data_IF_046156683524
#
_entry.id   IF_046156683524
#
_cell.length_a   1.000
_cell.length_b   1.000
_cell.length_c   1.000
_cell.angle_alpha   90.00
_cell.angle_beta   90.00
_cell.angle_gamma   90.00
#
_symmetry.space_group_name_H-M   'P 1'
#
loop_
_entity.id
_entity.type
_entity.pdbx_description
1 polymer ?
#
# COMPACT_ATOMS: atom_id res chain seq x y z
N UNK A 1 39.63 -22.24 -3.72
CA UNK A 1 40.96 -21.48 -4.12
C UNK A 1 40.12 -20.61 -5.38
N UNK A 2 40.35 -19.25 -4.80
CA UNK A 2 39.65 -18.16 -5.90
C UNK A 2 38.41 -17.89 -4.76
N UNK A 3 38.46 -16.57 -4.37
CA UNK A 3 39.09 -15.12 -4.40
C UNK A 3 38.20 -14.40 -5.11
N UNK A 4 37.76 -13.33 -3.78
CA UNK A 4 37.49 -12.19 -4.17
C UNK A 4 37.05 -11.28 -2.64
N UNK A 5 38.35 -10.83 -2.59
CA UNK A 5 38.03 -9.43 -1.55
C UNK A 5 37.71 -8.11 -2.25
N UNK A 6 36.38 -7.83 -1.29
CA UNK A 6 36.28 -6.37 -1.51
C UNK A 6 36.43 -5.94 -0.28
N UNK A 7 37.26 -5.08 -0.38
CA UNK A 7 38.42 -4.00 0.71
C UNK A 7 37.40 -2.83 0.29
N UNK A 8 36.60 -1.98 1.33
CA UNK A 8 36.14 -0.68 1.50
C UNK A 8 36.67 0.11 2.29
N UNK A 9 37.22 0.81 2.18
CA UNK A 9 37.95 1.63 3.50
C UNK A 9 36.76 2.54 3.91
N UNK A 10 36.98 3.47 5.43
CA UNK A 10 36.07 3.64 5.93
C UNK A 10 36.10 5.07 5.25
N UNK A 11 35.13 5.71 4.42
CA UNK A 11 34.44 7.03 4.13
C UNK A 11 33.33 7.09 5.05
N UNK A 12 33.43 8.06 6.16
CA UNK A 12 32.15 8.63 6.52
C UNK A 12 31.51 9.02 5.48
N UNK A 13 29.96 9.25 5.57
CA UNK A 13 29.13 10.08 4.94
C UNK A 13 28.17 9.02 4.06
N UNK A 14 27.25 8.45 4.68
CA UNK A 14 25.89 7.67 3.72
C UNK A 14 25.04 6.59 4.96
N UNK A 15 24.68 6.98 6.09
CA UNK A 15 23.73 6.11 6.83
C UNK A 15 22.31 6.07 5.84
N UNK A 16 22.33 5.03 4.99
CA UNK A 16 21.07 4.82 4.62
C UNK A 16 20.12 4.12 5.39
N UNK A 17 18.71 4.64 5.94
CA UNK A 17 17.63 3.66 6.49
C UNK A 17 16.95 2.93 5.79
N UNK A 18 17.62 1.60 5.75
CA UNK A 18 17.25 0.59 4.86
C UNK A 18 15.91 -0.42 5.87
N UNK A 19 14.77 -1.05 6.00
CA UNK A 19 14.15 -1.82 7.05
C UNK A 19 14.07 -3.21 5.56
N UNK A 20 14.59 -4.35 6.21
CA UNK A 20 14.65 -5.48 5.46
C UNK A 20 13.49 -6.47 6.17
N UNK A 21 12.68 -6.53 5.88
CA UNK A 21 11.95 -7.96 5.97
C UNK A 21 12.30 -8.85 5.01
N UNK A 22 12.44 -10.00 6.15
CA UNK A 22 13.14 -11.16 6.00
C UNK A 22 11.53 -12.23 6.21
N UNK A 23 11.92 -13.34 5.69
CA UNK A 23 10.83 -14.53 6.58
C UNK A 23 11.50 -15.67 5.83
N UNK A 24 11.41 -16.64 6.49
CA UNK A 24 11.69 -18.25 6.93
C UNK A 24 10.94 -19.51 7.02
N UNK A 25 10.79 -20.51 6.33
CA UNK A 25 9.86 -21.42 6.74
C UNK A 25 9.59 -21.65 8.46
N UNK A 26 11.08 -21.73 8.84
CA UNK A 26 11.17 -21.99 10.53
C UNK A 26 11.05 -20.70 11.25
N UNK A 27 10.45 -19.88 10.76
CA UNK A 27 10.41 -18.46 11.74
C UNK A 27 12.10 -17.95 12.47
N UNK A 28 13.01 -18.35 12.03
CA UNK A 28 14.66 -18.37 12.44
C UNK A 28 15.85 -18.37 11.27
N UNK A 29 16.60 -17.16 11.56
CA UNK A 29 17.84 -17.01 10.34
C UNK A 29 18.34 -18.11 10.09
N UNK A 30 18.79 -18.45 8.83
CA UNK A 30 19.99 -19.81 8.63
C UNK A 30 21.01 -19.27 8.66
N UNK A 31 21.46 -17.90 9.06
CA UNK A 31 22.87 -17.49 9.66
C UNK A 31 22.75 -16.20 10.54
N UNK A 32 23.58 -16.38 11.08
CA UNK A 32 23.90 -15.36 11.99
C UNK A 32 25.27 -14.30 11.53
N UNK A 33 25.45 -13.41 11.31
CA UNK A 33 26.67 -12.25 11.49
C UNK A 33 26.44 -11.07 11.90
N UNK A 34 27.83 -10.83 12.53
CA UNK A 34 27.10 -8.92 13.71
C UNK A 34 28.17 -8.35 12.52
N UNK A 35 27.54 -7.35 12.35
CA UNK A 35 27.93 -6.05 11.21
C UNK A 35 27.17 -5.00 12.49
N UNK A 36 28.85 -4.19 11.88
CA UNK A 36 28.20 -2.70 12.43
C UNK A 36 26.97 -1.76 11.85
N UNK A 37 26.57 -1.07 12.49
CA UNK A 37 24.98 -0.44 12.14
C UNK A 37 24.40 -0.67 11.73
N UNK A 38 24.25 -2.08 11.97
CA UNK A 38 23.04 -3.22 11.36
C UNK A 38 22.29 -3.78 12.84
N UNK A 39 21.09 -3.17 12.43
CA UNK A 39 19.92 -3.73 13.66
C UNK A 39 19.04 -4.82 12.62
N UNK A 40 19.18 -6.29 14.17
CA UNK A 40 18.31 -7.11 13.35
C UNK A 40 17.42 -7.69 14.70
N UNK A 41 16.06 -8.05 14.32
CA UNK A 41 15.32 -8.14 15.32
C UNK A 41 13.94 -9.32 14.69
N UNK A 42 13.08 -10.18 15.80
CA UNK A 42 12.04 -10.83 15.57
C UNK A 42 10.71 -9.65 15.48
N UNK A 43 9.74 -10.36 14.18
CA UNK A 43 8.30 -9.86 14.53
C UNK A 43 7.63 -10.18 15.57
N UNK A 44 6.98 -9.17 16.47
CA UNK A 44 6.07 -9.15 17.52
C UNK A 44 4.81 -10.07 17.57
N UNK A 45 4.32 -10.50 16.39
CA UNK A 45 3.62 -11.02 16.51
C UNK A 45 2.89 -12.14 17.23
N UNK A 46 3.96 -13.30 17.69
CA UNK A 46 3.47 -14.15 18.60
C UNK A 46 2.84 -13.90 20.00
N UNK A 47 3.58 -12.34 20.43
CA UNK A 47 3.70 -11.89 21.92
C UNK A 47 1.84 -11.23 21.71
N UNK A 48 1.11 -11.44 22.52
CA UNK A 48 -0.01 -11.09 23.51
C UNK A 48 0.56 -10.17 24.26
N UNK A 49 0.74 -8.83 23.44
CA UNK A 49 1.18 -7.04 24.79
C UNK A 49 -0.39 -6.46 24.65
N UNK A 50 -0.46 -5.60 25.69
CA UNK A 50 -1.66 -4.75 25.79
C UNK A 50 -0.94 -3.41 24.79
N UNK A 51 -1.95 -3.02 24.60
CA UNK A 51 -1.97 -1.82 23.09
C UNK A 51 -1.43 -0.27 24.02
N UNK A 52 -0.04 -0.76 23.76
CA UNK A 52 1.23 1.15 23.62
C UNK A 52 0.50 1.25 22.64
N UNK A 53 0.71 3.02 22.90
CA UNK A 53 0.25 3.72 21.42
C UNK A 53 1.06 3.76 20.91
N UNK A 54 0.91 3.17 19.75
CA UNK A 54 1.80 2.91 18.23
C UNK A 54 2.91 3.91 18.25
N UNK A 55 3.73 3.88 18.26
CA UNK A 55 4.77 5.03 17.44
C UNK A 55 4.39 6.37 18.05
N UNK A 56 4.96 6.27 19.31
CA UNK A 56 4.60 7.97 20.07
C UNK A 56 5.92 8.90 19.86
N UNK A 57 7.11 8.33 19.11
CA UNK A 57 8.40 9.20 18.88
C UNK A 57 8.22 9.73 17.73
N UNK A 58 8.58 10.61 18.00
CA UNK A 58 8.93 11.99 16.66
C UNK A 58 10.74 11.91 16.52
N UNK A 59 10.71 11.88 15.59
CA UNK A 59 12.56 12.55 15.01
C UNK A 59 13.01 13.49 14.36
N UNK A 60 13.83 13.74 15.09
CA UNK A 60 14.61 15.24 14.75
C UNK A 60 15.19 15.23 13.46
N UNK A 61 15.44 16.15 13.18
CA UNK A 61 16.21 16.48 11.58
C UNK A 61 16.13 15.09 11.00
N UNK A 62 15.19 14.45 10.72
CA UNK A 62 14.67 13.54 9.62
C UNK A 62 13.63 13.53 8.68
N UNK A 63 13.73 14.12 7.72
CA UNK A 63 12.32 14.33 6.66
C UNK A 63 12.08 12.75 6.27
N UNK A 64 10.30 12.60 6.36
CA UNK A 64 9.90 11.28 5.79
C UNK A 64 9.69 11.71 4.42
N UNK A 65 10.38 11.61 3.25
CA UNK A 65 10.52 12.60 2.25
C UNK A 65 9.46 11.75 1.62
N UNK A 66 8.60 12.55 0.62
CA UNK A 66 7.55 12.08 -0.74
C UNK A 66 6.14 11.79 0.06
N UNK A 67 5.09 10.74 -0.31
CA UNK A 67 3.95 11.19 -0.03
C UNK A 67 3.05 12.07 0.66
N UNK A 68 3.61 13.06 0.34
CA UNK A 68 2.76 14.09 0.25
C UNK A 68 1.23 14.39 -0.15
N UNK A 69 -0.05 14.50 0.68
CA UNK A 69 -1.12 14.95 0.14
C UNK A 69 -1.77 16.14 0.10
N UNK A 70 -1.25 16.57 1.30
CA UNK A 70 -1.51 18.07 1.90
C UNK A 70 -0.71 18.73 2.82
N UNK A 71 -0.49 20.15 2.77
CA UNK A 71 0.36 20.70 3.69
C UNK A 71 -0.50 22.12 4.25
N UNK A 72 -0.05 22.51 5.40
CA UNK A 72 -0.53 23.31 5.92
C UNK A 72 0.22 24.36 6.82
N UNK A 73 0.34 25.11 7.44
CA UNK A 73 1.11 25.78 8.90
C UNK A 73 0.41 25.59 9.95
N UNK A 74 1.37 25.45 10.91
CA UNK A 74 1.21 25.10 12.29
C UNK A 74 2.09 25.49 13.13
N UNK A 75 1.71 26.00 14.41
CA UNK A 75 2.92 26.57 15.37
C UNK A 75 3.83 25.93 15.48
N UNK A 76 3.82 24.54 15.73
CA UNK A 76 4.90 23.76 16.56
C UNK A 76 4.32 22.18 15.77
N UNK A 77 5.56 21.33 15.57
CA UNK A 77 5.34 20.31 15.55
C UNK A 77 4.35 19.00 16.25
N UNK A 78 3.85 19.35 17.49
CA UNK A 78 2.91 18.84 18.44
C UNK A 78 1.52 18.96 17.80
N UNK A 79 1.28 20.57 17.14
CA UNK A 79 0.08 20.73 16.35
C UNK A 79 0.02 20.16 15.16
N UNK A 80 1.34 19.98 14.58
CA UNK A 80 1.19 19.38 12.90
C UNK A 80 0.97 17.80 13.29
N UNK A 81 1.24 17.10 14.43
CA UNK A 81 1.03 15.42 14.75
C UNK A 81 -0.25 15.47 15.37
N UNK A 82 -1.04 16.57 15.91
CA UNK A 82 -2.86 16.66 16.21
C UNK A 82 -3.46 17.28 14.97
N UNK A 83 -3.09 18.10 13.87
CA UNK A 83 -3.58 17.95 12.59
C UNK A 83 -3.21 16.34 11.70
N UNK A 84 -2.41 15.84 11.68
CA UNK A 84 -2.34 14.41 10.99
C UNK A 84 -3.00 13.66 11.78
N UNK A 85 -2.95 13.46 13.27
CA UNK A 85 -4.17 12.55 14.10
C UNK A 85 -5.47 12.60 13.56
N UNK A 86 -5.88 13.58 13.43
CA UNK A 86 -7.15 13.98 13.69
C UNK A 86 -7.71 14.24 11.91
N UNK A 87 -6.80 14.06 10.96
CA UNK A 87 -7.05 14.02 9.24
C UNK A 87 -7.02 12.78 8.98
N UNK A 88 -8.04 11.67 8.68
CA UNK A 88 -8.37 10.58 8.65
C UNK A 88 -7.46 10.13 7.27
N UNK A 89 -6.83 10.38 6.37
CA UNK A 89 -5.88 10.22 5.32
C UNK A 89 -4.77 10.17 6.22
N UNK A 90 -3.98 11.06 7.26
CA UNK A 90 -3.02 11.34 7.42
C UNK A 90 -2.55 9.89 8.44
N UNK A 91 -1.39 9.49 7.64
CA UNK A 91 -0.33 8.31 8.49
C UNK A 91 0.52 9.15 9.26
N UNK A 92 1.39 10.02 8.30
CA UNK A 92 2.60 10.50 8.69
C UNK A 92 3.19 12.02 8.32
N UNK A 93 3.86 12.62 9.08
CA UNK A 93 3.85 14.21 8.66
C UNK A 93 5.21 13.95 8.75
N UNK A 94 5.68 15.52 8.55
CA UNK A 94 6.98 16.23 8.32
C UNK A 94 6.78 17.74 8.51
N UNK A 95 7.29 17.99 9.25
CA UNK A 95 7.41 19.28 9.97
C UNK A 95 8.39 20.56 10.16
N UNK A 96 8.26 21.53 9.31
CA UNK A 96 9.74 22.04 9.37
C UNK A 96 9.52 23.24 10.10
N UNK A 97 10.75 22.95 10.82
CA UNK A 97 10.67 24.21 11.97
C UNK A 97 11.54 25.91 12.17
N UNK A 98 11.68 26.08 12.90
CA UNK A 98 12.29 27.57 12.91
C UNK A 98 13.52 27.69 12.14
N UNK A 99 14.13 26.71 12.37
CA UNK A 99 15.63 26.23 11.78
C UNK A 99 16.14 25.86 10.35
N UNK A 100 14.95 25.81 9.65
CA UNK A 100 14.38 25.30 8.32
C UNK A 100 14.93 26.73 7.22
N UNK A 101 15.85 26.10 6.39
CA UNK A 101 16.76 26.78 5.54
C UNK A 101 16.32 28.08 4.53
N UNK A 102 14.76 27.24 4.37
CA UNK A 102 14.06 28.20 3.21
C UNK A 102 12.93 28.77 3.93
N UNK A 103 13.07 30.08 4.69
CA UNK A 103 12.08 30.80 5.25
C UNK A 103 10.89 30.80 5.39
N UNK A 104 10.50 31.14 3.68
CA UNK A 104 9.56 31.07 3.16
C UNK A 104 8.35 29.41 3.72
N UNK A 105 8.74 28.29 3.78
CA UNK A 105 8.50 27.15 3.99
C UNK A 105 8.71 26.97 5.34
N UNK A 106 8.82 28.20 6.11
CA UNK A 106 8.94 27.52 7.95
C UNK A 106 7.53 27.36 8.51
N UNK A 107 7.20 26.28 9.05
CA UNK A 107 6.37 26.42 10.12
C UNK A 107 5.20 25.55 9.42
N UNK A 108 5.64 24.98 7.94
CA UNK A 108 5.08 24.23 7.12
C UNK A 108 4.89 22.86 7.78
N UNK A 109 3.74 22.55 7.91
CA UNK A 109 3.06 21.08 7.88
C UNK A 109 2.82 20.25 7.31
N UNK A 110 3.55 18.67 6.83
CA UNK A 110 3.27 18.01 5.63
C UNK A 110 2.68 16.68 5.67
N UNK A 111 1.40 16.57 5.72
CA UNK A 111 0.66 15.48 5.98
C UNK A 111 1.21 14.14 4.74
N UNK A 112 1.10 13.29 5.08
CA UNK A 112 1.42 11.53 4.34
C UNK A 112 0.46 10.81 4.39
N UNK A 113 0.68 9.98 3.29
CA UNK A 113 -0.35 9.09 3.47
C UNK A 113 0.54 7.75 2.38
N UNK A 114 0.24 6.41 2.78
CA UNK A 114 1.40 5.89 2.05
C UNK A 114 0.52 4.61 2.44
N UNK A 115 -0.48 4.06 1.62
CA UNK A 115 -1.50 3.17 1.64
C UNK A 115 -1.33 1.97 2.43
N UNK A 116 -1.02 0.57 2.56
CA UNK A 116 -1.06 -0.46 3.35
C UNK A 116 -0.71 -0.22 4.64
N UNK A 117 0.44 0.36 4.94
CA UNK A 117 1.56 0.46 6.19
C UNK A 117 2.21 1.84 6.27
N UNK A 118 2.26 2.19 6.87
CA UNK A 118 3.07 3.59 6.72
C UNK A 118 4.58 3.35 6.79
N UNK A 119 4.87 3.14 5.43
CA UNK A 119 6.08 3.29 5.32
C UNK A 119 6.70 3.95 4.55
N UNK A 120 6.97 5.19 5.54
CA UNK A 120 8.49 6.51 4.76
C UNK A 120 8.94 5.61 3.67
N UNK A 121 8.71 6.48 2.04
CA UNK A 121 9.02 6.33 0.92
C UNK A 121 10.84 5.69 1.06
N UNK A 122 11.70 7.09 2.15
CA UNK A 122 12.47 7.80 1.97
C UNK A 122 12.63 8.11 3.37
N UNK A 123 13.93 8.08 3.85
CA UNK A 123 13.80 8.88 5.33
C UNK A 123 15.49 9.64 5.43
N UNK A 124 15.89 10.89 5.04
CA UNK A 124 16.33 11.48 4.67
C UNK A 124 17.04 12.82 6.15
N UNK A 125 18.05 12.94 5.98
CA UNK A 125 18.68 13.34 7.43
C UNK A 125 18.54 15.35 6.89
N UNK A 126 18.01 15.63 7.56
CA UNK A 126 17.49 17.20 6.81
C UNK A 126 17.48 18.48 8.21
N UNK A 127 18.32 19.17 8.41
CA UNK A 127 18.49 20.19 9.33
C UNK A 127 17.17 20.69 9.58
N UNK A 128 16.60 20.70 10.59
CA UNK A 128 15.53 22.03 10.66
C UNK A 128 13.78 21.23 10.24
N UNK A 129 13.73 20.12 10.00
CA UNK A 129 12.45 19.21 10.10
C UNK A 129 12.17 18.28 11.42
N UNK A 130 11.09 17.79 11.65
CA UNK A 130 10.60 17.08 12.86
C UNK A 130 9.65 16.23 11.78
N UNK A 131 9.77 14.85 11.79
CA UNK A 131 8.78 13.85 11.71
C UNK A 131 8.14 12.80 12.42
N UNK A 132 6.82 12.31 12.55
CA UNK A 132 6.43 11.68 13.46
C UNK A 132 5.25 10.80 12.30
N UNK A 133 4.43 10.15 13.49
CA UNK A 133 3.12 8.81 12.81
C UNK A 133 2.04 10.06 13.24
N UNK A 134 1.11 9.58 13.03
CA UNK A 134 -0.49 9.98 13.37
C UNK A 134 -0.31 9.04 14.52
N UNK A 135 -1.15 9.19 15.85
CA UNK A 135 -1.93 8.32 17.09
C UNK A 135 -2.86 7.45 16.38
N UNK A 136 -3.45 7.62 15.76
CA UNK A 136 -5.17 7.17 14.69
C UNK A 136 -3.95 6.15 13.89
N UNK A 137 -3.17 5.16 13.93
CA UNK A 137 -2.94 4.48 13.02
C UNK A 137 -4.20 2.96 12.47
N UNK A 138 -4.68 3.15 13.82
CA UNK A 138 -6.00 2.27 12.87
C UNK A 138 -7.07 3.07 12.35
N UNK A 139 -7.35 3.20 11.10
CA UNK A 139 -8.73 3.27 10.62
C UNK A 139 -9.47 2.70 11.01
N UNK A 140 -10.18 2.96 11.85
CA UNK A 140 -11.55 2.58 12.38
C UNK A 140 -12.44 2.78 11.19
N UNK A 141 -12.97 1.88 10.34
CA UNK A 141 -13.88 2.37 9.98
C UNK A 141 -15.59 2.46 10.78
N UNK A 142 -15.51 3.48 11.39
CA UNK A 142 -16.46 3.94 11.97
C UNK A 142 -17.34 4.43 11.30
N UNK A 143 -18.39 3.76 10.69
CA UNK A 143 -19.49 4.16 10.22
C UNK A 143 -20.84 3.20 10.06
N UNK A 144 -21.60 2.85 10.72
CA UNK A 144 -22.67 1.96 10.60
C UNK A 144 -23.60 1.83 9.63
N UNK A 145 -23.32 3.24 8.40
CA UNK A 145 -24.11 2.93 7.27
C UNK A 145 -23.25 2.13 6.25
N UNK A 146 -23.75 1.11 5.70
CA UNK A 146 -23.34 0.69 4.67
C UNK A 146 -23.44 1.35 2.83
N UNK A 147 -22.77 1.73 2.29
CA UNK A 147 -23.12 2.75 0.74
C UNK A 147 -22.96 2.16 -0.36
N UNK A 148 -23.55 1.65 -0.87
CA UNK A 148 -23.43 1.03 -2.22
C UNK A 148 -23.42 2.48 -3.31
N UNK A 149 -21.62 2.57 -3.64
CA UNK A 149 -21.16 2.73 -4.71
C UNK A 149 -21.74 2.76 -5.91
N UNK A 150 -22.10 4.24 -6.29
CA UNK A 150 -22.53 4.10 -7.82
C UNK A 150 -21.73 4.06 -8.93
N UNK A 151 -21.47 2.94 -9.51
CA UNK A 151 -20.80 3.01 -10.93
C UNK A 151 -21.02 3.92 -11.81
N UNK A 152 -20.93 4.79 -12.90
CA UNK A 152 -21.41 5.27 -14.11
C UNK A 152 -20.52 4.43 -15.66
N UNK A 153 -21.13 3.39 -15.64
CA UNK A 153 -20.84 2.61 -17.14
C UNK A 153 -20.40 3.44 -18.33
N UNK A 154 -19.82 3.25 -19.09
CA UNK A 154 -19.27 3.52 -20.48
C UNK A 154 -19.47 5.31 -20.00
N UNK A 155 -18.44 6.00 -19.41
CA UNK A 155 -18.43 6.87 -19.12
C UNK A 155 -17.16 7.13 -18.29
N UNK A 156 -16.61 8.13 -18.89
CA UNK A 156 -14.94 8.68 -18.84
C UNK A 156 -14.85 9.75 -18.01
N UNK A 157 -14.02 9.79 -16.97
CA UNK A 157 -13.75 11.23 -16.67
C UNK A 157 -13.00 11.87 -17.24
N UNK A 158 -12.76 13.34 -17.47
CA UNK A 158 -11.53 14.13 -17.92
C UNK A 158 -10.70 14.82 -16.84
N UNK A 159 -9.95 15.38 -17.72
CA UNK A 159 -9.47 15.77 -16.17
C UNK A 159 -8.17 14.86 -16.00
N UNK A 160 -6.67 16.37 -15.34
CA UNK A 160 -5.58 15.14 -15.03
C UNK A 160 -5.57 13.71 -13.76
N UNK A 161 -4.90 13.26 -14.22
CA UNK A 161 -5.06 11.96 -13.06
C UNK A 161 -3.91 12.04 -12.10
N UNK A 162 -4.63 12.11 -10.65
CA UNK A 162 -3.51 12.21 -9.80
C UNK A 162 -2.77 11.34 -9.55
N UNK A 163 -3.22 9.73 -9.84
CA UNK A 163 -2.84 8.53 -9.87
C UNK A 163 -3.21 7.62 -10.95
N UNK A 164 -2.45 6.60 -11.66
CA UNK A 164 -2.88 5.47 -12.61
C UNK A 164 -1.96 4.29 -11.95
N UNK A 165 -3.25 3.34 -11.41
CA UNK A 165 -3.25 2.11 -10.08
C UNK A 165 -3.73 1.31 -11.30
N UNK A 166 -2.74 -0.14 -11.38
CA UNK A 166 -3.47 -1.33 -11.71
C UNK A 166 -4.91 -1.40 -10.89
N UNK A 167 -5.98 -2.14 -11.52
CA UNK A 167 -7.44 -2.66 -10.35
C UNK A 167 -7.91 -3.94 -11.68
N UNK A 168 -8.73 -4.79 -11.00
CA UNK A 168 -8.93 -5.92 -11.73
C UNK A 168 -10.64 -5.71 -11.88
N UNK A 169 -11.21 -4.85 -11.81
CA UNK A 169 -12.56 -4.22 -11.51
C UNK A 169 -12.90 -2.71 -11.08
N UNK A 170 -13.98 -2.48 -11.25
CA UNK A 170 -14.65 -1.22 -10.98
C UNK A 170 -14.74 -1.03 -9.70
N UNK A 171 -15.12 -1.88 -8.90
CA UNK A 171 -15.17 -2.15 -7.36
C UNK A 171 -13.55 -1.70 -6.65
N UNK A 172 -12.47 -2.83 -7.47
CA UNK A 172 -11.33 -2.57 -6.62
C UNK A 172 -10.95 -0.84 -7.13
N UNK A 173 -11.17 -0.77 -8.42
CA UNK A 173 -10.91 0.84 -8.08
C UNK A 173 -11.69 1.53 -7.73
N UNK A 174 -12.67 1.94 -7.20
CA UNK A 174 -13.28 2.41 -5.69
C UNK A 174 -12.49 2.19 -4.42
N UNK A 175 -12.22 1.40 -4.33
CA UNK A 175 -11.81 0.84 -3.08
C UNK A 175 -10.23 1.78 -3.13
N UNK A 176 -9.78 1.45 -4.11
CA UNK A 176 -8.44 2.27 -4.58
C UNK A 176 -8.64 3.59 -3.93
N UNK A 177 -9.69 4.69 -5.49
CA UNK A 177 -9.89 6.06 -4.61
C UNK A 177 -10.67 6.31 -3.17
N UNK A 178 -11.13 5.56 -2.32
CA UNK A 178 -11.55 5.41 -1.23
C UNK A 178 -10.83 5.42 0.24
N UNK A 179 -9.31 4.48 -0.56
CA UNK A 179 -8.25 4.82 0.88
C UNK A 179 -7.09 5.70 0.74
N UNK A 180 -7.56 6.37 -0.88
CA UNK A 180 -6.45 7.78 -1.27
C UNK A 180 -7.46 9.05 -1.07
N UNK A 181 -6.59 9.62 0.03
CA UNK A 181 -7.35 10.85 1.03
C UNK A 181 -7.25 12.04 -0.16
N UNK A 182 -6.78 12.07 -0.87
CA UNK A 182 -7.03 13.17 -2.14
C UNK A 182 -7.68 13.00 -3.44
N UNK A 183 -8.50 11.35 -3.47
CA UNK A 183 -9.41 10.96 -4.49
C UNK A 183 -10.53 11.41 -4.10
N UNK A 184 -11.25 12.19 -5.39
CA UNK A 184 -12.23 12.95 -5.39
C UNK A 184 -13.74 11.85 -6.52
N UNK A 185 -13.12 11.36 -7.35
CA UNK A 185 -13.56 10.25 -8.37
C UNK A 185 -12.58 9.87 -9.40
N UNK A 186 -12.85 8.72 -9.98
CA UNK A 186 -11.95 7.42 -10.54
C UNK A 186 -12.83 7.35 -12.27
N UNK A 187 -11.92 7.07 -12.76
CA UNK A 187 -12.50 6.05 -13.87
C UNK A 187 -11.53 4.82 -14.05
N UNK A 188 -12.37 3.81 -14.17
CA UNK A 188 -11.80 2.53 -14.39
C UNK A 188 -11.27 1.93 -16.47
N UNK A 189 -10.77 1.53 -16.47
CA UNK A 189 -10.62 1.07 -18.07
C UNK A 189 -10.39 0.02 -18.13
N UNK A 190 -11.55 -1.12 -18.40
CA UNK A 190 -11.51 -2.31 -18.74
C UNK A 190 -10.97 -2.96 -19.13
N UNK A 191 -10.53 -2.51 -20.72
CA UNK A 191 -9.35 -2.93 -21.25
C UNK A 191 -7.75 -3.29 -21.13
N UNK A 192 -7.29 -2.06 -20.49
CA UNK A 192 -6.47 -1.93 -20.00
C UNK A 192 -6.12 -2.64 -18.15
N UNK A 193 -6.80 -2.47 -17.56
CA UNK A 193 -7.33 -3.21 -16.00
C UNK A 193 -6.40 -2.11 -15.33
N UNK A 194 -6.56 -0.46 -15.93
CA UNK A 194 -6.04 0.70 -14.95
C UNK A 194 -7.26 1.21 -13.97
N UNK A 195 -6.99 1.75 -13.22
CA UNK A 195 -8.05 2.92 -12.27
C UNK A 195 -6.74 4.05 -12.51
N UNK A 196 -7.63 5.01 -12.63
CA UNK A 196 -7.13 6.20 -12.99
C UNK A 196 -7.86 7.03 -11.86
N UNK A 197 -7.17 7.33 -10.58
CA UNK A 197 -7.41 8.36 -9.63
C UNK A 197 -7.16 9.97 -10.10
N UNK A 198 -8.35 10.81 -9.46
CA UNK A 198 -7.92 12.08 -9.78
C UNK A 198 -8.97 12.83 -8.70
N UNK A 199 -8.58 14.01 -8.24
CA UNK A 199 -8.48 14.89 -7.46
C UNK A 199 -9.07 16.20 -7.56
N UNK A 200 -9.94 16.69 -8.46
CA UNK A 200 -10.38 17.96 -8.83
C UNK A 200 -11.70 18.17 -7.89
N UNK A 201 -11.91 19.08 -6.86
CA UNK A 201 -13.31 19.31 -6.19
C UNK A 201 -14.07 20.43 -6.51
N UNK A 202 -13.52 20.96 -7.46
CA UNK A 202 -14.28 22.14 -8.31
C UNK A 202 -15.73 21.49 -9.48
N UNK A 203 -14.76 20.68 -10.45
CA UNK A 203 -15.56 20.31 -11.53
C UNK A 203 -14.80 18.94 -11.51
N UNK A 204 -16.21 17.95 -11.89
CA UNK A 204 -16.16 16.59 -12.48
C UNK A 204 -16.47 16.49 -14.16
N UNK A 205 -15.90 16.64 -15.10
CA UNK A 205 -16.50 16.80 -16.86
C UNK A 205 -16.72 14.86 -16.86
N UNK A 206 -18.10 14.27 -17.63
CA UNK A 206 -17.73 12.99 -17.79
C UNK A 206 -18.76 13.45 -19.49
N UNK A 207 -17.81 12.34 -20.36
CA UNK A 207 -18.15 11.80 -21.41
C UNK A 207 -18.32 10.56 -21.74
N UNK A 208 -19.11 10.40 -22.70
CA UNK A 208 -19.54 8.78 -22.98
C UNK A 208 -18.20 7.96 -23.81
N UNK A 209 -17.97 6.79 -23.32
CA UNK A 209 -16.76 6.13 -23.65
C UNK A 209 -16.70 4.72 -23.20
N UNK A 210 -16.99 3.81 -24.44
CA UNK A 210 -16.80 2.36 -24.29
C UNK A 210 -15.84 1.87 -23.23
N UNK A 211 -16.27 0.86 -22.51
CA UNK A 211 -15.17 0.52 -21.83
C UNK A 211 -14.37 0.98 -20.73
N UNK A 212 -14.95 2.07 -20.09
CA UNK A 212 -14.72 3.30 -19.01
C UNK A 212 -15.32 3.36 -18.46
N UNK A 213 -15.67 2.76 -16.99
CA UNK A 213 -16.52 2.82 -15.73
C UNK A 213 -15.91 3.71 -14.88
N UNK A 214 -16.45 5.09 -14.46
CA UNK A 214 -16.40 5.87 -13.74
C UNK A 214 -17.05 5.73 -12.25
N UNK A 215 -16.78 6.49 -10.87
CA UNK A 215 -17.64 6.11 -10.04
C UNK A 215 -17.09 7.35 -8.62
N UNK A 216 -17.49 7.17 -7.37
CA UNK A 216 -17.09 8.08 -6.41
C UNK A 216 -16.53 7.29 -5.50
N UNK A 217 -16.00 7.72 -4.29
CA UNK A 217 -15.02 7.16 -3.40
C UNK A 217 -16.24 7.12 -2.43
N UNK A 218 -16.43 6.52 -1.58
CA UNK A 218 -17.05 5.51 -0.58
C UNK A 218 -16.53 6.60 0.72
N UNK A 219 -15.90 7.49 1.14
CA UNK A 219 -15.41 7.84 2.29
C UNK A 219 -16.04 7.98 3.56
N UNK A 220 -17.42 8.34 3.27
CA UNK A 220 -18.17 8.11 4.50
C UNK A 220 -19.16 7.21 4.74
N UNK A 221 -19.01 5.72 4.26
CA UNK A 221 -19.45 5.03 4.76
C UNK A 221 -18.59 3.43 4.29
N UNK A 222 -19.14 2.34 5.26
CA UNK A 222 -18.29 1.14 5.01
C UNK A 222 -18.32 0.78 3.30
N UNK A 223 -17.23 0.37 2.75
CA UNK A 223 -17.56 0.03 1.80
C UNK A 223 -17.73 -0.87 1.36
N UNK A 224 -18.69 -1.48 0.51
CA UNK A 224 -19.14 -2.65 0.10
C UNK A 224 -18.18 -4.27 -0.39
N UNK A 225 -17.26 -4.20 0.04
CA UNK A 225 -16.14 -5.19 -0.58
C UNK A 225 -16.18 -6.16 -1.67
N UNK A 226 -17.29 -6.28 -1.70
CA UNK A 226 -18.11 -7.44 -2.83
C UNK A 226 -16.57 -7.80 -3.73
N UNK A 227 -16.22 -6.93 -4.38
CA UNK A 227 -15.51 -7.28 -5.35
C UNK A 227 -14.17 -8.19 -5.01
N UNK A 228 -14.06 -8.25 -3.28
CA UNK A 228 -12.58 -9.13 -3.03
C UNK A 228 -13.43 -10.77 -3.39
N UNK A 229 -14.58 -10.95 -3.53
CA UNK A 229 -14.74 -12.31 -3.47
C UNK A 229 -15.18 -12.70 -4.75
N UNK A 230 -14.70 -12.02 -5.85
CA UNK A 230 -15.05 -12.25 -7.31
C UNK A 230 -13.46 -12.82 -7.91
N UNK A 231 -13.27 -14.40 -8.14
CA UNK A 231 -12.11 -14.88 -8.47
C UNK A 231 -12.45 -14.52 -9.93
N UNK A 232 -10.92 -13.97 -10.79
CA UNK A 232 -10.54 -13.30 -12.06
C UNK A 232 -9.97 -14.12 -12.63
N UNK A 233 -10.79 -14.78 -13.96
CA UNK A 233 -10.32 -15.99 -14.90
C UNK A 233 -9.72 -15.37 -16.02
N UNK A 234 -8.47 -15.97 -16.36
CA UNK A 234 -7.67 -15.26 -17.61
C UNK A 234 -6.62 -13.73 -17.19
N UNK A 235 -7.28 -13.63 -15.82
CA UNK A 235 -6.47 -12.08 -14.86
C UNK A 235 -4.80 -12.97 -14.39
N UNK A 236 -3.75 -12.67 -14.02
CA UNK A 236 -2.77 -12.83 -13.40
C UNK A 236 -2.54 -11.43 -12.56
N UNK A 237 -2.01 -11.87 -11.22
CA UNK A 237 -1.16 -11.07 -10.29
C UNK A 237 0.52 -11.20 -10.32
N UNK A 238 1.02 -10.51 -11.54
CA UNK A 238 2.45 -10.68 -11.70
C UNK A 238 3.41 -10.54 -10.40
N UNK A 239 4.19 -11.46 -9.95
CA UNK A 239 5.59 -10.75 -8.95
C UNK A 239 4.59 -10.43 -7.40
N UNK A 240 5.23 -10.41 -6.17
CA UNK A 240 4.69 -10.26 -4.68
C UNK A 240 4.48 -11.76 -4.35
N UNK A 241 5.19 -12.68 -4.97
CA UNK A 241 5.44 -13.96 -4.49
C UNK A 241 5.88 -15.05 -3.44
N UNK A 242 5.36 -15.05 -2.29
CA UNK A 242 6.08 -15.80 -0.72
C UNK A 242 6.35 -16.72 -1.10
N UNK A 243 5.39 -17.51 -1.96
CA UNK A 243 5.66 -19.25 -1.97
C UNK A 243 4.58 -19.28 -3.16
N UNK A 244 4.90 -20.75 -3.40
CA UNK A 244 3.86 -21.42 -4.20
C UNK A 244 3.47 -22.91 -3.25
N UNK A 245 1.76 -23.08 -3.58
CA UNK A 245 1.91 -24.89 -3.32
C UNK A 245 1.03 -25.42 -4.91
N UNK A 246 1.33 -27.10 -4.98
CA UNK A 246 0.78 -27.93 -5.79
C UNK A 246 -0.34 -27.95 -5.53
N UNK A 247 -1.73 -27.48 -6.25
CA UNK A 247 -3.64 -27.55 -5.94
C UNK A 247 -3.96 -28.18 -7.11
N UNK A 248 -5.25 -28.72 -6.96
CA UNK A 248 -5.60 -29.08 -8.47
C UNK A 248 -7.16 -28.30 -8.97
N UNK A 249 -6.90 -27.36 -8.00
CA UNK A 249 -7.76 -25.99 -8.59
C UNK A 249 -7.81 -24.80 -7.74
N UNK A 250 -8.59 -23.52 -8.52
CA UNK A 250 -8.35 -22.56 -8.11
C UNK A 250 -8.90 -22.10 -6.73
N UNK A 251 -10.15 -22.99 -6.51
CA UNK A 251 -10.83 -22.76 -4.89
C UNK A 251 -10.07 -23.62 -3.92
N UNK A 252 -9.21 -24.53 -4.16
CA UNK A 252 -8.28 -25.16 -3.07
C UNK A 252 -6.95 -23.63 -2.95
N UNK A 253 -6.51 -23.17 -3.74
CA UNK A 253 -5.98 -21.97 -3.53
C UNK A 253 -6.21 -20.88 -2.90
N UNK A 254 -7.51 -20.20 -3.07
CA UNK A 254 -8.66 -19.44 -2.51
C UNK A 254 -8.45 -20.20 -1.26
N UNK A 255 -8.41 -20.97 -0.90
CA UNK A 255 -8.47 -21.69 0.42
C UNK A 255 -7.35 -21.83 1.24
N UNK A 256 -6.09 -21.93 0.74
CA UNK A 256 -4.56 -22.14 1.36
C UNK A 256 -4.62 -20.81 0.86
N UNK A 257 -4.62 -19.68 0.48
CA UNK A 257 -4.62 -17.70 0.67
C UNK A 257 -5.12 -17.86 1.88
N UNK A 258 -5.97 -17.76 2.46
CA UNK A 258 -7.21 -18.05 3.57
C UNK A 258 -6.34 -18.30 4.24
N UNK A 259 -6.46 -19.45 4.48
CA UNK A 259 -5.22 -19.88 5.53
C UNK A 259 -4.37 -19.34 6.43
N UNK A 260 -3.19 -19.10 5.30
CA UNK A 260 -2.21 -18.19 5.08
C UNK A 260 -1.97 -16.50 5.76
N UNK A 261 -1.71 -16.46 6.69
CA UNK A 261 -2.12 -14.70 7.55
C UNK A 261 -1.35 -13.87 6.99
N UNK A 262 -0.17 -14.08 5.85
CA UNK A 262 -0.14 -13.44 5.18
C UNK A 262 -0.06 -13.49 3.69
N UNK A 263 -1.11 -14.12 3.62
CA UNK A 263 -1.69 -14.24 2.03
C UNK A 263 -2.43 -12.28 2.03
N UNK A 264 -2.59 -11.99 0.73
CA UNK A 264 -3.13 -10.52 0.45
C UNK A 264 -4.23 -10.92 -0.94
N UNK A 265 -3.11 -11.18 -1.38
CA UNK A 265 -4.04 -11.93 -3.17
C UNK A 265 -3.56 -13.39 -3.53
N UNK A 266 -4.14 -14.02 -4.79
CA UNK A 266 -3.16 -15.76 -4.84
C UNK A 266 -3.35 -15.26 -6.63
N UNK A 267 -2.74 -15.72 -7.06
CA UNK A 267 -2.27 -16.64 -8.67
C UNK A 267 -2.21 -18.20 -9.07
N UNK A 268 -3.71 -19.22 -9.02
CA UNK A 268 -3.30 -20.37 -9.54
C UNK A 268 -3.25 -20.46 -11.43
N UNK A 269 -2.09 -21.08 -11.15
CA UNK A 269 -2.36 -21.27 -12.83
C UNK A 269 -2.91 -22.64 -13.23
N UNK A 270 -3.85 -22.75 -14.00
CA UNK A 270 -4.44 -24.30 -14.04
C UNK A 270 -3.54 -25.34 -14.66
N UNK A 271 -4.33 -26.57 -14.71
CA UNK A 271 -3.61 -27.94 -15.35
C UNK A 271 -3.39 -28.18 -16.79
N UNK A 272 -4.47 -27.23 -17.07
CA UNK A 272 -4.63 -26.77 -19.01
C UNK A 272 -3.39 -25.85 -19.44
N UNK A 273 -2.53 -25.26 -18.79
CA UNK A 273 -1.64 -24.26 -19.03
C UNK A 273 -0.72 -24.58 -20.04
N UNK A 274 -0.46 -24.24 -20.90
CA UNK A 274 0.68 -24.43 -22.31
C UNK A 274 2.02 -24.93 -21.30
N UNK A 275 2.32 -23.64 -20.18
CA UNK A 275 3.85 -23.98 -19.44
C UNK A 275 3.63 -25.36 -18.61
N UNK A 276 4.20 -26.02 -18.66
CA UNK A 276 4.08 -27.74 -18.00
C UNK A 276 4.32 -27.02 -16.56
N UNK A 277 5.80 -26.95 -16.51
CA UNK A 277 6.28 -26.89 -15.23
C UNK A 277 5.70 -25.50 -14.23
N UNK A 278 4.73 -24.49 -14.31
CA UNK A 278 3.91 -23.88 -14.09
C UNK A 278 2.71 -24.54 -13.88
N UNK A 279 1.97 -25.24 -14.39
CA UNK A 279 0.89 -26.24 -13.98
C UNK A 279 0.74 -26.59 -12.63
N UNK A 280 -0.58 -26.25 -12.37
CA UNK A 280 -0.97 -26.20 -10.83
C UNK A 280 -0.30 -25.83 -10.00
N UNK A 281 0.20 -24.66 -9.95
CA UNK A 281 1.06 -23.66 -9.50
C UNK A 281 -0.28 -22.83 -8.57
N UNK A 282 -0.47 -22.61 -7.20
CA UNK A 282 -1.39 -21.79 -6.47
C UNK A 282 0.06 -20.73 -5.52
N UNK A 283 0.06 -19.63 -6.28
CA UNK A 283 1.32 -18.55 -5.83
C UNK A 283 0.44 -17.80 -4.70
N UNK A 284 1.20 -17.66 -3.13
CA UNK A 284 0.20 -16.68 -2.76
C UNK A 284 1.37 -15.49 -2.17
N UNK A 285 0.59 -14.30 -2.35
CA UNK A 285 1.12 -13.19 -2.41
C UNK A 285 0.67 -12.45 -1.54
N UNK A 286 1.92 -11.39 -1.00
CA UNK A 286 1.94 -10.29 -0.29
C UNK A 286 2.35 -8.99 -0.47
N UNK A 287 1.53 -7.52 -1.05
CA UNK A 287 2.85 -6.55 -1.55
C UNK A 287 2.35 -5.56 0.23
N UNK A 288 3.72 -4.88 -0.06
CA UNK A 288 3.86 -4.53 1.39
C UNK A 288 3.27 -2.36 1.19
N UNK A 289 3.46 -2.30 -0.04
CA UNK A 289 2.97 -0.78 -0.52
C UNK A 289 2.05 -0.78 -0.94
N UNK A 290 0.96 -1.37 -1.24
CA UNK A 290 -0.40 -1.03 -1.51
C UNK A 290 -1.28 -2.24 -1.22
N UNK A 291 -2.73 -2.17 -0.92
CA UNK A 291 -3.20 -3.27 -0.66
C UNK A 291 -3.47 -4.33 -1.43
N UNK A 292 -3.32 -4.02 -3.18
CA UNK A 292 -3.53 -4.43 -3.93
C UNK A 292 -2.20 -4.95 -4.61
N UNK A 293 -2.23 -5.72 -5.65
CA UNK A 293 -1.43 -6.53 -6.97
C UNK A 293 -0.65 -5.37 -7.56
N UNK A 294 0.84 -5.26 -7.47
CA UNK A 294 1.62 -4.38 -8.42
C UNK A 294 1.51 -4.33 -9.62
N UNK A 295 0.98 -5.34 -10.65
CA UNK A 295 0.86 -5.64 -11.80
C UNK A 295 -0.38 -6.14 -11.66
N UNK A 296 -0.94 -5.95 -12.74
CA UNK A 296 -2.70 -7.06 -12.83
C UNK A 296 -2.17 -7.20 -15.09
N UNK A 297 -2.09 -8.34 -15.27
CA UNK A 297 -1.85 -8.52 -16.50
C UNK A 297 -3.33 -9.30 -17.13
N UNK A 298 -3.89 -9.34 -18.48
CA UNK A 298 -4.64 -10.89 -18.81
C UNK A 298 -3.35 -11.87 -19.02
N UNK A 299 -3.55 -13.24 -18.93
CA UNK A 299 -3.27 -14.13 -19.21
C UNK A 299 -3.97 -15.85 -18.96
N UNK A 300 -4.21 -16.00 -19.85
CA UNK A 300 -4.75 -17.07 -20.38
C UNK A 300 -4.90 -17.96 -19.26
N UNK A 301 -5.25 -19.25 -18.83
CA UNK A 301 -5.17 -20.38 -18.08
C UNK A 301 -5.02 -20.04 -16.58
N UNK A 302 -4.85 -18.66 -16.38
CA UNK A 302 -4.89 -18.46 -14.64
C UNK A 302 -6.30 -17.79 -14.29
N UNK A 303 -6.47 -18.06 -12.72
CA UNK A 303 -6.74 -17.40 -12.05
C UNK A 303 -6.76 -16.48 -10.96
N UNK A 304 -7.25 -15.95 -10.22
CA UNK A 304 -6.25 -14.71 -9.40
C UNK A 304 -7.67 -14.29 -8.78
N UNK A 305 -7.58 -13.75 -7.58
CA UNK A 305 -8.12 -13.67 -6.25
C UNK A 305 -7.42 -13.18 -5.35
N UNK A 306 -8.39 -12.62 -4.31
CA UNK A 306 -8.20 -11.83 -2.93
C UNK A 306 -8.34 -12.44 -1.79
N UNK A 307 -7.78 -12.28 -0.56
CA UNK A 307 -8.01 -12.91 0.35
C UNK A 307 -9.10 -12.31 0.63
N UNK A 308 -9.98 -13.37 1.51
CA UNK A 308 -11.33 -13.14 2.10
C UNK A 308 -12.10 -13.00 3.60
N UNK A 309 -10.34 -12.94 4.11
CA UNK A 309 -10.82 -13.10 5.84
C UNK A 309 -11.46 -11.56 6.11
N UNK A 310 -12.52 -11.46 6.58
CA UNK A 310 -12.76 -10.26 7.70
C UNK A 310 -11.86 -10.37 8.91
N UNK A 311 -11.21 -9.43 8.65
CA UNK A 311 -10.57 -8.61 9.76
C UNK A 311 -11.83 -8.50 10.83
N UNK A 312 -11.84 -9.51 11.84
CA UNK A 312 -12.62 -9.30 13.45
C UNK A 312 -11.80 -8.39 14.24
#
# INVERSE_FOLDING_TARGET
>A
MGGSAVSLHPLLWSRHFYCYLKTTPSGQPNVQTLLQGVTSGFSLKPCTTELEPCLPKVYNNLDFAGADYRSLFTADHEECQRACTQDPGCQFFTYLNEFFTTETLRYKCHLKFSWSIPVTPIVEKQTGVVSGFSHNIQVTQQSDTACEGKLFTNTATLGKDLMVLPAVSPGHCQALCSDHPSCTYFSFDSYNLRCNLKDNKNERVTVAKKGKISGLPAHFCQVVVDWVKVAHKGVEFPGSDIRFELVDDADICQRKCNEDPTCQFYSYIKKTSPRRDYRRRCYLKRAITMSAPPRITKLANVVSGFQLRTCV
#
